data_IF_442184440696
#
_entry.id   IF_442184440696
#
_cell.length_a   1.000
_cell.length_b   1.000
_cell.length_c   1.000
_cell.angle_alpha   90.00
_cell.angle_beta   90.00
_cell.angle_gamma   90.00
#
_symmetry.space_group_name_H-M   'P 1'
#
loop_
_entity.id
_entity.type
_entity.pdbx_description
1 polymer ?
#
# COMPACT_ATOMS: atom_id res chain seq x y z
N UNK A 1 1.23 18.26 -7.02
CA UNK A 1 1.11 16.21 -6.65
C UNK A 1 -0.26 15.48 -6.58
N UNK A 2 -0.55 14.77 -7.69
CA UNK A 2 -1.93 14.36 -7.57
C UNK A 2 -1.59 12.84 -7.21
N UNK A 3 -2.46 12.62 -6.05
CA UNK A 3 -2.72 11.58 -5.52
C UNK A 3 -3.44 10.19 -6.55
N UNK A 4 -2.88 8.76 -6.95
CA UNK A 4 -3.59 8.02 -7.77
C UNK A 4 -4.92 7.50 -6.88
N UNK A 5 -6.00 7.41 -7.37
CA UNK A 5 -6.88 6.69 -6.23
C UNK A 5 -7.57 5.43 -6.63
N UNK A 6 -6.86 4.63 -7.87
CA UNK A 6 -6.61 3.43 -8.05
C UNK A 6 -5.82 2.68 -8.15
N UNK A 7 -6.31 1.40 -7.43
CA UNK A 7 -5.69 0.07 -7.23
C UNK A 7 -4.71 -0.52 -8.45
N UNK A 8 -3.49 -0.78 -8.69
CA UNK A 8 -2.48 -1.76 -9.32
C UNK A 8 -3.17 -3.33 -9.01
N UNK A 9 -3.99 -3.67 -10.01
CA UNK A 9 -4.71 -5.00 -9.72
C UNK A 9 -3.61 -6.04 -9.97
N UNK A 10 -2.60 -5.48 -10.54
CA UNK A 10 -1.37 -7.20 -11.15
C UNK A 10 -0.56 -7.37 -9.40
N UNK A 11 -0.86 -6.74 -8.37
CA UNK A 11 -0.01 -6.75 -7.02
C UNK A 11 -0.64 -8.25 -6.80
N UNK A 12 -2.17 -8.48 -7.00
CA UNK A 12 -3.14 -9.26 -6.33
C UNK A 12 -3.58 -10.89 -7.34
N UNK A 13 -2.67 -11.01 -8.53
CA UNK A 13 -2.97 -11.65 -9.27
C UNK A 13 -2.63 -13.20 -8.85
N UNK A 14 -1.74 -13.48 -8.20
CA UNK A 14 -1.49 -14.52 -7.04
C UNK A 14 -2.32 -14.68 -5.71
N UNK A 15 -2.88 -14.09 -5.69
CA UNK A 15 -3.67 -14.42 -4.32
C UNK A 15 -5.50 -14.66 -4.25
N UNK A 16 -5.59 -15.09 -3.70
CA UNK A 16 -7.65 -16.03 -4.02
C UNK A 16 -7.87 -15.05 -3.10
N UNK A 17 -7.61 -15.11 -1.92
CA UNK A 17 -8.53 -15.22 -0.51
C UNK A 17 -8.51 -13.42 -0.54
N UNK A 18 -10.09 -13.25 -0.50
CA UNK A 18 -9.95 -11.55 -0.41
C UNK A 18 -9.85 -10.42 0.84
N UNK A 19 -9.22 -11.10 1.67
CA UNK A 19 -8.31 -10.34 2.84
C UNK A 19 -6.94 -9.95 2.97
N UNK A 20 -6.63 -10.98 1.97
CA UNK A 20 -4.84 -10.84 1.28
C UNK A 20 -5.32 -9.99 0.30
N UNK A 21 -6.03 -10.01 -0.79
CA UNK A 21 -6.13 -9.22 -1.83
C UNK A 21 -5.98 -7.77 -1.20
N UNK A 22 -7.29 -7.26 -0.71
CA UNK A 22 -7.08 -5.93 0.27
C UNK A 22 -6.20 -5.65 1.04
N UNK A 23 -5.20 -6.78 1.85
CA UNK A 23 -4.00 -5.93 2.33
C UNK A 23 -2.93 -5.45 1.37
N UNK A 24 -2.65 -6.83 0.31
CA UNK A 24 -1.27 -6.40 -0.83
C UNK A 24 -1.95 -5.20 -1.56
N UNK A 25 -3.12 -4.95 -2.13
CA UNK A 25 -3.68 -3.64 -2.61
C UNK A 25 -3.47 -2.54 -1.77
N UNK A 26 -3.99 -2.11 -0.46
CA UNK A 26 -3.97 -1.11 0.23
C UNK A 26 -2.19 -0.80 0.22
N UNK A 27 -1.43 -1.54 0.90
CA UNK A 27 -0.16 -1.52 1.23
C UNK A 27 0.69 -0.94 0.12
N UNK A 28 0.18 -1.63 -0.96
CA UNK A 28 0.94 -1.22 -1.66
C UNK A 28 0.77 0.20 -2.26
N UNK A 29 -0.62 0.34 -2.42
CA UNK A 29 -0.92 1.75 -2.78
C UNK A 29 -0.57 2.99 -1.71
N UNK A 30 -0.58 2.67 -0.45
CA UNK A 30 0.07 3.45 0.98
C UNK A 30 1.36 3.86 0.51
N UNK A 31 2.20 2.93 -0.01
CA UNK A 31 3.70 3.24 -0.23
C UNK A 31 3.97 3.54 -1.66
N UNK A 32 3.40 3.69 -2.36
CA UNK A 32 3.19 4.28 -3.65
C UNK A 32 2.66 5.92 -3.49
N UNK A 33 1.66 6.03 -2.56
CA UNK A 33 1.22 7.31 -2.92
C UNK A 33 0.87 8.29 -1.53
N UNK A 34 1.19 7.53 -0.10
CA UNK A 34 1.36 8.23 1.01
C UNK A 34 2.62 8.62 1.62
N UNK A 35 2.46 10.26 2.28
CA UNK A 35 3.69 10.54 2.83
C UNK A 35 3.84 10.55 4.65
N UNK A 36 4.65 10.85 5.12
CA UNK A 36 4.44 10.97 6.55
C UNK A 36 3.28 12.59 7.25
N UNK A 37 2.34 12.17 7.28
CA UNK A 37 1.59 13.73 7.86
C UNK A 37 2.13 14.21 9.02
N UNK A 38 3.01 13.48 9.53
CA UNK A 38 3.62 14.75 10.63
C UNK A 38 4.89 15.83 10.45
N UNK A 39 5.74 14.54 9.74
CA UNK A 39 6.74 15.52 9.08
C UNK A 39 7.20 16.13 7.78
N UNK A 40 6.27 15.99 6.48
CA UNK A 40 6.51 15.95 5.04
C UNK A 40 7.54 15.14 4.39
N UNK A 41 7.60 13.83 5.10
CA UNK A 41 8.91 12.95 4.46
C UNK A 41 7.98 12.42 3.63
N UNK A 42 8.28 12.27 2.08
CA UNK A 42 7.63 11.98 1.21
C UNK A 42 8.20 10.58 0.61
N UNK A 43 7.83 9.64 1.44
CA UNK A 43 7.37 8.04 1.60
C UNK A 43 7.61 7.70 2.75
N UNK A 44 6.62 6.65 3.25
CA UNK A 44 6.08 5.76 4.03
C UNK A 44 7.23 4.41 3.94
N UNK A 45 7.43 4.07 5.18
CA UNK A 45 8.56 2.47 5.12
C UNK A 45 7.66 1.66 5.81
N UNK A 46 7.25 0.65 4.59
CA UNK A 46 6.94 -0.42 5.24
C UNK A 46 7.69 -1.83 6.24
N UNK A 47 6.75 -1.83 7.18
CA UNK A 47 6.92 -2.92 8.23
C UNK A 47 6.58 -4.10 7.23
N UNK A 48 7.84 -5.05 7.87
CA UNK A 48 7.76 -6.35 7.66
C UNK A 48 6.83 -7.60 7.99
N UNK A 49 6.23 -8.41 7.07
CA UNK A 49 4.83 -8.81 7.66
C UNK A 49 5.01 -9.70 9.04
N UNK A 50 3.77 -9.78 9.36
CA UNK A 50 3.24 -10.40 10.96
C UNK A 50 4.34 -9.65 12.19
N UNK A 51 4.38 -8.18 11.59
CA UNK A 51 4.91 -7.16 12.63
C UNK A 51 4.23 -6.29 13.26
N UNK A 52 3.70 -6.78 14.84
CA UNK A 52 2.37 -5.48 15.64
C UNK A 52 3.31 -4.12 16.07
#
# INVERSE_FOLDING_TARGET
MSINLSFNESFADTYRNPAQIARILTEHWVSDNMYCVNCGHEKLSHFGNNRP
#
